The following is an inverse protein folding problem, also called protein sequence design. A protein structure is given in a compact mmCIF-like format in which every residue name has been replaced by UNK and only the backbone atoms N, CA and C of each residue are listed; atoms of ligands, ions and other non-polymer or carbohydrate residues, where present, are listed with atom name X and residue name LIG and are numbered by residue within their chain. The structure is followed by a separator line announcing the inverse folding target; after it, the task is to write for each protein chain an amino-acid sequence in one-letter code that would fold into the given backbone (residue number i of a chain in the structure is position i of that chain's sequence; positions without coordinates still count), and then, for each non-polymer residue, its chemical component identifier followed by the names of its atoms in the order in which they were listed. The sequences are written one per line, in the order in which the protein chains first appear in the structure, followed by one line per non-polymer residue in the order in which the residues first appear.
data_IF_539155354067
#
_entry.id   IF_539155354067
#
_cell.length_a   1.000
_cell.length_b   1.000
_cell.length_c   1.000
_cell.angle_alpha   90.00
_cell.angle_beta   90.00
_cell.angle_gamma   90.00
#
_symmetry.space_group_name_H-M   'P 1'
#
loop_
_entity.id
_entity.type
_entity.pdbx_description
1 polymer ?
#
# COMPACT_ATOMS: atom_id res chain seq x y z
N UNK A 1 11.59 -8.98 5.14
CA UNK A 1 11.81 -8.39 6.62
C UNK A 1 13.22 -8.64 6.81
N UNK A 2 14.07 -9.15 6.61
CA UNK A 2 15.74 -9.28 7.38
C UNK A 2 16.09 -7.67 6.89
N UNK A 3 15.78 -7.11 5.97
CA UNK A 3 16.52 -5.38 5.77
C UNK A 3 15.39 -4.87 6.74
N UNK A 4 13.87 -4.89 7.23
CA UNK A 4 13.75 -3.44 7.92
C UNK A 4 13.72 -4.25 9.03
N UNK A 5 14.63 -5.91 9.48
CA UNK A 5 14.54 -5.80 11.07
C UNK A 5 15.93 -5.58 11.55
N UNK A 6 17.09 -5.58 10.60
CA UNK A 6 18.32 -4.55 10.29
C UNK A 6 18.10 -3.37 10.42
N UNK A 7 17.32 -2.22 10.09
CA UNK A 7 17.64 -1.03 10.05
C UNK A 7 16.61 -0.67 11.56
N UNK A 8 16.01 -1.71 12.03
CA UNK A 8 14.91 -1.42 13.12
C UNK A 8 15.06 -2.48 14.20
N UNK A 9 16.28 -2.56 14.39
CA UNK A 9 16.61 -3.94 15.26
C UNK A 9 16.15 -3.81 16.98
N UNK A 10 15.56 -2.40 17.56
CA UNK A 10 14.84 -2.16 18.54
C UNK A 10 13.82 -2.36 18.70
N UNK A 11 12.96 -2.74 16.75
CA UNK A 11 11.47 -3.27 16.92
C UNK A 11 11.80 -4.79 16.98
N UNK A 12 13.04 -5.42 16.30
CA UNK A 12 12.95 -7.15 16.05
C UNK A 12 13.46 -7.75 16.81
N UNK A 13 13.98 -6.84 18.62
CA UNK A 13 14.17 -7.72 19.05
C UNK A 13 13.19 -8.36 19.96
N UNK A 14 12.06 -7.78 19.84
CA UNK A 14 10.63 -8.54 20.67
C UNK A 14 9.73 -9.09 19.24
N UNK A 15 9.40 -10.40 19.61
CA UNK A 15 9.57 -11.46 18.40
C UNK A 15 7.79 -11.12 18.94
N UNK A 16 7.47 -10.46 19.86
CA UNK A 16 5.98 -10.43 19.75
C UNK A 16 5.16 -9.07 19.04
N UNK A 17 6.34 -8.21 18.68
CA UNK A 17 6.19 -7.09 17.98
C UNK A 17 5.47 -7.34 16.58
N UNK A 18 4.75 -6.50 16.48
CA UNK A 18 3.49 -7.00 14.92
C UNK A 18 3.80 -6.15 13.73
N UNK A 19 3.98 -7.25 12.70
CA UNK A 19 4.31 -6.67 11.24
C UNK A 19 2.85 -6.77 10.65
N UNK A 20 2.54 -5.60 10.68
CA UNK A 20 1.13 -5.49 9.54
C UNK A 20 1.44 -4.85 8.15
N UNK A 21 0.39 -5.37 7.56
CA UNK A 21 0.09 -4.83 6.02
C UNK A 21 -1.33 -4.31 6.05
N UNK A 22 -1.91 -3.36 5.48
CA UNK A 22 -2.83 -2.65 4.93
C UNK A 22 -3.81 -2.98 3.85
N UNK A 23 -4.46 -3.29 3.45
CA UNK A 23 -5.25 -3.78 1.94
C UNK A 23 -6.61 -3.12 1.50
N UNK A 24 -7.22 -1.88 0.82
CA UNK A 24 -8.18 -1.83 0.54
C UNK A 24 -8.52 -1.41 -0.67
N UNK A 25 -9.41 -1.53 -1.20
CA UNK A 25 -10.19 -1.27 -2.54
C UNK A 25 -11.49 -0.95 -2.53
N UNK A 26 -12.10 -0.15 -3.78
CA UNK A 26 -13.45 0.24 -3.87
C UNK A 26 -14.39 -1.16 -3.84
N UNK A 27 -15.35 -1.26 -2.90
CA UNK A 27 -16.41 -2.59 -3.94
C UNK A 27 -18.10 -2.19 -4.25
N UNK A 28 -18.01 -2.51 -4.94
CA UNK A 28 -19.60 -2.30 -5.38
C UNK A 28 -20.61 -3.56 -5.76
N UNK A 29 -21.54 -4.26 -4.48
CA UNK A 29 -22.11 -5.33 -4.29
C UNK A 29 -23.40 -5.42 -5.20
N UNK A 30 -23.65 -4.11 -5.68
CA UNK A 30 -25.18 -3.74 -6.03
C UNK A 30 -24.90 -3.18 -7.64
N UNK A 31 -23.49 -3.41 -8.24
CA UNK A 31 -23.01 -2.34 -9.87
C UNK A 31 -24.38 -3.09 -10.80
N UNK A 32 -24.60 -4.32 -10.63
CA UNK A 32 -25.49 -4.97 -11.81
C UNK A 32 -27.02 -4.33 -11.36
N UNK A 33 -27.28 -4.16 -10.35
CA UNK A 33 -28.62 -3.57 -10.29
C UNK A 33 -29.26 -2.23 -10.49
N UNK A 34 -28.08 -1.38 -10.86
CA UNK A 34 -28.34 0.49 -11.22
C UNK A 34 -27.67 1.27 -9.92
N UNK A 35 -28.02 0.71 -9.18
CA UNK A 35 -27.44 1.53 -7.76
C UNK A 35 -26.71 2.15 -7.35
N UNK A 36 -26.47 3.31 -7.41
CA UNK A 36 -25.05 3.63 -6.87
C UNK A 36 -24.86 3.43 -5.67
N UNK A 37 -24.07 2.42 -4.88
CA UNK A 37 -23.20 2.43 -3.84
C UNK A 37 -22.19 1.58 -3.35
N UNK A 38 -20.55 2.44 -3.15
CA UNK A 38 -19.96 1.78 -2.96
C UNK A 38 -19.39 1.78 -1.20
N UNK A 39 -18.53 0.42 -1.42
CA UNK A 39 -18.12 0.15 0.03
C UNK A 39 -16.66 0.21 -0.45
N UNK A 40 -15.97 0.70 0.67
CA UNK A 40 -14.86 0.62 1.05
C UNK A 40 -13.77 0.44 2.51
N UNK A 41 -13.66 -1.26 2.13
CA UNK A 41 -13.08 -1.78 3.13
C UNK A 41 -11.51 -1.68 3.49
N UNK A 42 -11.06 -1.38 3.94
CA UNK A 42 -9.75 -1.32 4.88
C UNK A 42 -9.59 -2.49 6.12
N UNK A 43 -8.93 -3.40 5.39
CA UNK A 43 -8.57 -4.13 5.59
C UNK A 43 -6.86 -4.43 6.58
N UNK A 44 -6.48 -5.14 7.54
CA UNK A 44 -5.07 -5.01 8.01
C UNK A 44 -4.77 -6.90 8.17
N UNK A 45 -3.59 -6.92 7.97
CA UNK A 45 -3.29 -8.51 8.16
C UNK A 45 -1.73 -8.57 8.84
N UNK A 46 -1.76 -9.50 9.63
CA UNK A 46 -0.78 -10.02 10.49
C UNK A 46 0.31 -10.99 9.73
N UNK A 47 1.45 -9.98 9.51
CA UNK A 47 2.88 -10.93 8.97
C UNK A 47 3.13 -11.40 9.97
N UNK A 48 3.59 -11.52 11.13
CA UNK A 48 4.10 -12.51 12.21
C UNK A 48 3.92 -14.35 11.74
N UNK A 49 2.75 -14.69 10.94
CA UNK A 49 2.61 -15.67 10.82
C UNK A 49 3.42 -16.21 9.24
N UNK A 50 3.01 -17.65 9.43
CA UNK A 50 3.58 -18.22 8.10
C UNK A 50 2.74 -17.87 6.79
N UNK A 51 3.21 -17.41 5.51
CA UNK A 51 1.99 -16.87 4.63
C UNK A 51 1.53 -17.47 4.25
N UNK A 52 1.31 -18.81 4.75
CA UNK A 52 0.14 -19.83 4.32
C UNK A 52 -1.15 -19.78 5.29
N UNK A 53 -0.68 -19.00 6.52
CA UNK A 53 -1.79 -18.69 7.44
C UNK A 53 -2.16 -17.13 7.71
N UNK A 54 -1.29 -16.25 7.10
CA UNK A 54 -1.94 -15.05 7.41
C UNK A 54 -2.64 -14.49 6.38
N UNK A 55 -2.92 -14.68 4.92
CA UNK A 55 -4.19 -14.50 4.08
C UNK A 55 -5.18 -15.45 4.61
N UNK A 56 -5.48 -16.06 5.99
CA UNK A 56 -6.29 -17.07 6.46
C UNK A 56 -7.36 -15.43 7.02
N UNK A 57 -8.81 -15.94 6.42
CA UNK A 57 -9.81 -15.50 7.62
C UNK A 57 -9.59 -14.34 8.59
N UNK A 58 -9.18 -15.11 9.84
CA UNK A 58 -8.81 -15.33 11.10
C UNK A 58 -8.12 -14.27 11.35
N UNK A 59 -7.09 -13.89 10.06
CA UNK A 59 -5.96 -13.13 10.26
C UNK A 59 -6.00 -11.76 9.36
N UNK A 60 -6.85 -11.69 8.64
CA UNK A 60 -7.42 -10.82 7.93
C UNK A 60 -8.73 -9.77 9.38
N UNK A 61 -8.48 -8.86 9.14
CA UNK A 61 -9.04 -7.99 10.78
C UNK A 61 -9.76 -6.54 9.40
N UNK A 62 -11.51 -6.45 9.42
CA UNK A 62 -11.58 -5.40 8.97
C UNK A 62 -11.56 -3.76 9.49
N UNK A 63 -10.71 -3.45 9.67
CA UNK A 63 -10.15 -2.10 10.68
C UNK A 63 -10.92 -1.25 10.62
N UNK A 64 -11.60 -0.86 8.80
CA UNK A 64 -12.68 0.38 8.60
C UNK A 64 -13.88 -0.24 7.46
N UNK A 65 -14.92 -0.31 7.39
CA UNK A 65 -15.34 0.05 6.20
C UNK A 65 -16.38 1.38 6.15
N UNK A 66 -16.34 2.25 4.85
CA UNK A 66 -16.56 3.29 4.42
C UNK A 66 -17.93 2.81 3.47
N UNK A 67 -19.04 3.25 3.71
CA UNK A 67 -20.04 3.11 2.91
C UNK A 67 -20.45 4.57 2.35
N UNK A 68 -20.62 4.62 1.14
CA UNK A 68 -21.48 5.56 0.42
C UNK A 68 -21.86 5.29 -0.68
N UNK A 69 -22.80 6.51 -1.24
CA UNK A 69 -23.77 6.65 -2.40
C UNK A 69 -22.57 7.07 -3.52
N UNK A 70 -20.91 7.09 -3.63
CA UNK A 70 -20.17 7.30 -4.31
C UNK A 70 -19.03 6.96 -3.53
N UNK A 71 -18.21 6.69 -4.70
CA UNK A 71 -16.52 6.54 -4.35
C UNK A 71 -16.17 7.51 -3.27
N UNK A 72 -15.00 7.12 -1.93
CA UNK A 72 -14.95 8.55 -0.89
C UNK A 72 -13.96 9.10 -1.44
N UNK A 73 -13.85 9.60 -2.57
CA UNK A 73 -12.36 10.01 -3.53
C UNK A 73 -11.83 10.93 -2.63
N UNK A 74 -12.71 12.24 -2.50
CA UNK A 74 -12.53 13.39 -2.14
C UNK A 74 -11.90 13.24 -0.38
N UNK A 75 -13.03 12.25 0.50
CA UNK A 75 -12.39 12.63 1.74
C UNK A 75 -11.78 11.25 2.17
N UNK A 76 -11.27 10.38 1.80
CA UNK A 76 -10.91 9.17 2.36
C UNK A 76 -10.00 9.56 3.40
N UNK A 77 -8.95 10.35 3.38
CA UNK A 77 -8.20 10.84 4.08
C UNK A 77 -9.21 11.38 5.88
N UNK A 78 -10.10 11.72 5.77
CA UNK A 78 -10.55 11.78 7.07
C UNK A 78 -11.11 10.92 7.92
N UNK A 79 -11.59 9.47 7.02
CA UNK A 79 -11.85 8.29 7.12
C UNK A 79 -10.86 7.57 7.84
N UNK A 80 -9.34 7.46 7.23
CA UNK A 80 -8.45 6.72 7.55
C UNK A 80 -7.72 7.52 8.92
N UNK A 81 -8.04 8.86 8.95
CA UNK A 81 -6.71 9.87 10.02
C UNK A 81 -6.79 9.00 11.43
N UNK A 82 -8.30 8.31 12.29
CA UNK A 82 -8.22 7.38 13.16
C UNK A 82 -7.15 6.49 13.17
N UNK A 83 -7.31 5.88 12.15
CA UNK A 83 -6.37 4.50 11.59
C UNK A 83 -4.50 5.11 11.89
N UNK A 84 -4.51 6.23 10.95
CA UNK A 84 -3.28 6.63 11.10
C UNK A 84 -2.64 7.18 12.51
N UNK A 85 -3.68 7.48 13.10
CA UNK A 85 -3.34 7.67 14.62
C UNK A 85 -2.75 6.64 15.11
N UNK A 86 -3.69 5.88 15.20
CA UNK A 86 -3.20 4.44 15.82
C UNK A 86 -1.97 3.65 15.80
N UNK A 87 -2.12 3.54 14.51
CA UNK A 87 -0.68 3.12 13.83
C UNK A 87 0.56 3.87 14.16
N UNK A 88 0.58 5.12 14.25
CA UNK A 88 1.42 6.15 14.73
C UNK A 88 1.83 5.83 16.32
N UNK A 89 1.10 5.75 17.10
CA UNK A 89 1.12 5.33 18.66
C UNK A 89 1.71 3.64 18.24
N UNK A 90 1.27 2.72 18.05
CA UNK A 90 1.29 1.19 18.26
C UNK A 90 2.91 1.58 17.62
N UNK A 91 3.01 2.22 16.41
CA UNK A 91 4.75 2.34 15.58
C UNK A 91 5.88 3.07 17.10
N UNK A 92 5.16 4.22 17.45
CA UNK A 92 6.19 5.47 18.52
C UNK A 92 6.25 4.53 19.77
N UNK A 93 5.08 4.71 20.63
CA UNK A 93 4.90 4.23 21.92
C UNK A 93 4.64 2.76 22.49
N UNK A 94 4.25 1.91 21.17
CA UNK A 94 3.92 1.10 21.66
C UNK A 94 2.32 0.49 22.74
N UNK A 95 1.73 -0.37 23.04
CA UNK A 95 0.49 -0.41 24.04
C UNK A 95 0.80 -1.46 24.94
N UNK A 96 0.47 -0.99 26.31
CA UNK A 96 0.38 -2.00 27.46
C UNK A 96 -0.45 -3.24 26.92
N UNK A 97 0.35 -4.43 27.53
CA UNK A 97 -0.48 -5.48 26.74
C UNK A 97 0.13 -6.36 27.38
N UNK A 98 -1.03 -7.49 27.90
CA UNK A 98 -0.65 -8.55 29.29
C UNK A 98 -0.19 -9.47 28.38
N UNK A 99 0.54 -10.59 28.49
CA UNK A 99 1.37 -11.52 28.04
C UNK A 99 0.81 -12.68 29.51
N UNK A 100 -0.10 -13.31 28.50
CA UNK A 100 -0.47 -14.75 28.88
C UNK A 100 0.59 -16.07 29.62
N UNK A 101 1.59 -15.98 28.61
CA UNK A 101 2.47 -16.81 28.90
C UNK A 101 3.30 -16.46 30.06
N UNK A 102 3.90 -15.50 29.81
CA UNK A 102 4.95 -15.02 31.18
C UNK A 102 4.02 -14.11 31.91
N UNK A 103 2.42 -13.97 32.16
CA UNK A 103 1.88 -13.46 33.60
C UNK A 103 2.49 -12.17 33.69
N UNK A 104 2.64 -11.24 32.95
CA UNK A 104 3.28 -10.16 32.69
C UNK A 104 2.59 -9.20 31.82
N UNK A 105 2.65 -8.18 31.79
CA UNK A 105 3.31 -6.67 31.18
C UNK A 105 4.26 -6.71 30.61
N UNK A 106 4.09 -6.41 28.90
CA UNK A 106 5.01 -5.75 27.98
C UNK A 106 4.18 -5.17 27.29
N UNK A 107 5.17 -3.90 26.63
CA UNK A 107 4.44 -2.59 25.52
C UNK A 107 4.84 -3.70 24.53
N UNK A 108 3.92 -3.87 23.32
CA UNK A 108 3.56 -4.02 22.41
C UNK A 108 3.88 -3.34 21.35
N UNK A 109 4.97 -3.15 20.09
CA UNK A 109 4.81 -2.36 19.07
C UNK A 109 4.35 -2.98 17.47
N UNK A 110 3.58 -1.97 17.13
CA UNK A 110 3.14 -2.71 15.61
C UNK A 110 4.32 -1.57 14.21
N UNK A 111 4.58 -2.49 13.04
CA UNK A 111 4.74 -2.01 12.20
C UNK A 111 4.23 -2.21 10.93
N UNK A 112 4.01 -0.63 9.89
CA UNK A 112 2.85 -0.87 8.86
C UNK A 112 4.31 -1.47 8.00
N UNK A 113 4.18 -2.42 7.41
CA UNK A 113 5.24 -2.80 6.00
C UNK A 113 4.74 -2.31 4.87
N UNK A 114 3.81 -2.58 4.43
CA UNK A 114 3.09 -2.71 2.71
C UNK A 114 1.90 -1.78 3.15
N UNK A 115 1.17 -1.01 1.53
CA UNK A 115 -0.19 -1.13 1.30
C UNK A 115 -0.32 -1.78 0.47
N UNK A 116 -1.25 -2.35 0.77
CA UNK A 116 -1.94 -3.31 -1.16
C UNK A 116 -2.99 -2.37 -1.31
N UNK A 117 -3.08 -1.73 -2.73
CA UNK A 117 -4.19 -1.42 -3.32
C UNK A 117 -4.28 -1.62 -4.87
N UNK A 118 -5.01 -1.60 -5.66
CA UNK A 118 -5.14 -1.49 -7.02
C UNK A 118 -4.72 -0.32 -7.52
N UNK A 119 -4.18 0.10 -8.97
CA UNK A 119 -3.59 1.53 -9.22
C UNK A 119 -4.36 2.79 -8.95
N UNK A 120 -5.98 2.51 -8.98
CA UNK A 120 -6.77 3.89 -8.89
C UNK A 120 -6.83 3.74 -7.76
N UNK A 121 -7.24 3.00 -6.63
CA UNK A 121 -7.50 2.94 -5.04
C UNK A 121 -5.67 3.63 -4.43
N UNK A 122 -4.21 3.74 -5.65
CA UNK A 122 -3.38 3.98 -4.91
C UNK A 122 -3.66 5.59 -5.42
N UNK A 123 -3.24 5.70 -6.33
CA UNK A 123 -3.64 7.25 -6.65
C UNK A 123 -4.86 7.77 -5.64
N UNK A 124 -5.78 7.81 -5.30
CA UNK A 124 -6.65 8.18 -4.20
C UNK A 124 -5.88 8.06 -2.57
N UNK A 125 -5.15 6.73 -2.26
CA UNK A 125 -4.73 6.83 -1.00
C UNK A 125 -3.29 7.81 -1.29
N UNK A 126 -2.77 8.03 -1.71
CA UNK A 126 -1.00 8.42 -2.01
C UNK A 126 -1.47 10.07 -2.79
N UNK A 127 -3.05 10.27 -3.33
CA UNK A 127 -2.81 11.71 -3.99
C UNK A 127 -2.42 11.63 -4.85
N UNK A 128 -1.44 10.88 -5.54
CA UNK A 128 -0.60 10.42 -6.71
C UNK A 128 -1.77 10.40 -7.82
N UNK A 129 -1.09 11.23 -9.00
CA UNK A 129 -1.94 11.26 -10.80
C UNK A 129 -1.68 9.76 -11.15
N UNK A 130 -2.75 9.13 -11.10
CA UNK A 130 -2.91 7.80 -11.91
C UNK A 130 -3.18 8.03 -13.40
N UNK A 131 -3.39 9.64 -14.01
CA UNK A 131 -3.65 9.77 -15.43
C UNK A 131 -2.49 10.72 -15.62
N UNK A 132 -2.75 11.15 -17.01
CA UNK A 132 -1.46 11.55 -17.87
C UNK A 132 0.15 11.00 -17.52
N UNK A 133 1.21 11.85 -18.06
CA UNK A 133 2.76 11.62 -18.00
C UNK A 133 2.85 10.72 -16.64
N UNK A 134 1.86 11.99 -15.67
CA UNK A 134 2.54 11.25 -14.21
C UNK A 134 2.15 9.89 -13.35
N UNK A 135 1.30 9.18 -14.12
CA UNK A 135 0.61 8.08 -13.62
C UNK A 135 1.92 7.01 -13.47
N UNK A 136 2.94 6.59 -13.88
CA UNK A 136 4.13 5.98 -13.03
C UNK A 136 4.56 6.76 -12.15
N UNK A 137 4.57 6.31 -10.45
CA UNK A 137 4.71 6.38 -9.18
C UNK A 137 6.37 6.41 -9.25
N UNK A 138 7.00 5.31 -9.77
CA UNK A 138 8.35 5.05 -9.88
C UNK A 138 8.93 5.94 -10.92
N UNK A 139 9.04 6.17 -11.79
CA UNK A 139 8.98 7.01 -12.41
C UNK A 139 9.29 8.65 -12.26
N UNK A 140 7.92 9.45 -11.67
CA UNK A 140 7.56 10.44 -11.46
C UNK A 140 7.82 11.69 -13.07
N UNK A 141 8.88 12.79 -12.54
CA UNK A 141 9.00 13.79 -13.39
C UNK A 141 9.87 12.99 -14.30
N UNK A 142 10.88 12.03 -14.24
CA UNK A 142 11.62 11.43 -15.23
C UNK A 142 11.28 10.19 -16.64
N UNK A 143 9.59 10.38 -16.06
CA UNK A 143 9.23 9.09 -16.80
C UNK A 143 9.51 9.93 -18.62
N UNK A 144 9.88 9.06 -19.10
CA UNK A 144 9.92 9.25 -20.69
C UNK A 144 8.82 9.35 -21.84
N UNK A 145 7.57 9.24 -20.75
CA UNK A 145 5.90 9.24 -21.63
C UNK A 145 5.91 9.94 -22.97
N UNK A 146 5.40 9.67 -23.57
CA UNK A 146 5.27 10.17 -24.68
C UNK A 146 3.66 10.14 -24.62
N UNK A 147 3.47 10.75 -25.92
CA UNK A 147 1.53 10.61 -26.62
C UNK A 147 1.53 10.33 -27.80
N UNK A 148 1.00 9.21 -28.04
CA UNK A 148 0.79 8.86 -29.59
C UNK A 148 -0.18 9.80 -30.14
N UNK A 149 0.60 10.50 -31.33
CA UNK A 149 -0.03 11.77 -32.04
C UNK A 149 -1.47 11.64 -32.25
N UNK A 150 -1.63 9.98 -33.11
CA UNK A 150 -2.81 9.63 -33.87
C UNK A 150 -3.85 8.87 -32.86
N UNK A 151 -3.74 8.66 -31.25
CA UNK A 151 -3.99 7.71 -30.88
C UNK A 151 -4.58 8.90 -29.44
N UNK A 152 -3.56 9.75 -29.23
CA UNK A 152 -3.69 10.83 -28.07
C UNK A 152 -3.84 10.37 -26.54
N UNK A 153 -3.39 8.69 -26.94
CA UNK A 153 -2.80 8.24 -25.59
C UNK A 153 -1.31 8.25 -25.03
N UNK A 154 -1.19 8.29 -23.56
CA UNK A 154 -0.09 8.05 -22.85
C UNK A 154 0.89 6.76 -22.87
N UNK A 155 1.59 6.67 -23.45
CA UNK A 155 2.44 5.77 -23.53
C UNK A 155 3.61 5.54 -22.37
N UNK A 156 4.01 4.25 -21.96
CA UNK A 156 4.86 4.52 -21.07
C UNK A 156 5.60 3.36 -21.62
N UNK A 157 6.78 4.00 -22.34
CA UNK A 157 7.70 3.08 -23.12
C UNK A 157 8.94 3.22 -22.14
N UNK A 158 9.29 1.92 -21.40
CA UNK A 158 10.69 1.60 -20.57
C UNK A 158 10.86 2.30 -19.28
N UNK A 159 9.22 2.06 -18.64
CA UNK A 159 9.54 2.53 -17.43
C UNK A 159 9.71 1.20 -16.26
N UNK A 160 9.74 -0.01 -16.99
CA UNK A 160 10.24 -0.92 -16.20
C UNK A 160 11.90 -1.20 -16.27
N UNK A 161 12.79 -0.21 -17.29
CA UNK A 161 13.94 -0.43 -17.17
C UNK A 161 14.76 0.81 -16.97
N UNK A 162 14.15 1.44 -16.42
CA UNK A 162 15.08 2.40 -15.11
C UNK A 162 15.67 2.14 -14.33
N UNK A 163 15.96 0.76 -13.55
CA UNK A 163 16.75 0.46 -12.76
C UNK A 163 17.41 -0.75 -13.21
N UNK A 164 17.76 -0.69 -14.07
CA UNK A 164 18.63 -1.84 -15.21
C UNK A 164 19.84 -0.83 -14.87
N UNK A 165 21.17 -1.31 -14.52
CA UNK A 165 22.68 -0.78 -15.17
C UNK A 165 22.48 -0.05 -16.33
N UNK A 166 23.01 0.54 -16.62
CA UNK A 166 23.27 1.20 -18.08
C UNK A 166 24.58 0.28 -18.80
N UNK A 167 24.67 -0.70 -18.53
CA UNK A 167 25.83 -1.57 -19.36
C UNK A 167 25.01 -2.83 -19.71
N UNK A 168 23.54 -2.58 -19.20
CA UNK A 168 22.25 -3.87 -20.20
C UNK A 168 22.47 -3.90 -21.49
N UNK A 169 23.16 -4.52 -22.18
CA UNK A 169 22.67 -4.64 -23.63
C UNK A 169 21.31 -4.04 -24.27
N UNK A 170 20.33 -3.76 -23.59
CA UNK A 170 19.00 -3.58 -24.00
C UNK A 170 19.35 -1.83 -23.91
N UNK A 171 20.67 -1.02 -23.53
CA UNK A 171 20.41 0.25 -23.21
C UNK A 171 20.91 0.72 -25.00
N UNK A 172 22.16 0.06 -25.18
CA UNK A 172 22.84 -0.09 -26.53
C UNK A 172 21.92 1.12 -28.03
N UNK A 173 21.23 0.47 -28.05
CA UNK A 173 19.93 0.80 -28.87
C UNK A 173 19.82 2.51 -28.73
N UNK A 174 20.05 3.23 -27.54
CA UNK A 174 19.36 4.23 -27.65
C UNK A 174 20.82 5.92 -28.06
N UNK A 175 21.72 5.46 -28.62
CA UNK A 175 22.58 6.17 -29.47
C UNK A 175 22.54 6.65 -31.10
N UNK A 176 21.46 5.73 -31.52
CA UNK A 176 21.15 5.56 -32.97
C UNK A 176 20.40 6.40 -33.70
N UNK A 177 19.37 7.29 -32.29
CA UNK A 177 18.38 7.89 -33.01
C UNK A 177 18.14 9.11 -32.52
N UNK A 178 19.11 9.84 -32.32
CA UNK A 178 19.65 11.50 -32.52
C UNK A 178 19.35 11.99 -33.44
#
# INVERSE_FOLDING_TARGET
MEHFDRVHSDFAIDARNVRLGLCTNEFNPNRNNGIPYSYWPVFITVYNLHPSMCMKTPCIFMSLLIPGPKSPTSNINVFLRPLVNELKVLWKDGINTWDIHRKQNFQIRAALLWTISDFPAYGMLSGWSTHGRLACPYSMDKSKAFVLQNGRKVLFFYCSRMFLSNDHLSNSYLSLSN
#
